data_IF_533871164013
#
_entry.id   IF_533871164013
#
_cell.length_a   1.000
_cell.length_b   1.000
_cell.length_c   1.000
_cell.angle_alpha   90.00
_cell.angle_beta   90.00
_cell.angle_gamma   90.00
#
_symmetry.space_group_name_H-M   'P 1'
#
loop_
_entity.id
_entity.type
_entity.pdbx_description
1 polymer ?
#
# COMPACT_ATOMS: atom_id res chain seq x y z
N UNK A 1 4.62 -15.13 -25.60
CA UNK A 1 5.03 -14.99 -24.35
C UNK A 1 4.87 -13.20 -23.82
N UNK A 2 3.85 -13.73 -22.94
CA UNK A 2 3.12 -12.53 -22.12
C UNK A 2 3.91 -11.64 -21.50
N UNK A 3 4.26 -10.38 -22.28
CA UNK A 3 4.74 -9.58 -21.10
C UNK A 3 4.19 -9.16 -19.80
N UNK A 4 5.10 -9.04 -19.43
CA UNK A 4 4.42 -8.37 -18.07
C UNK A 4 3.53 -6.80 -17.96
N UNK A 5 2.55 -6.52 -17.52
CA UNK A 5 1.97 -4.89 -18.00
C UNK A 5 3.10 -4.45 -17.07
N UNK A 6 3.25 -2.94 -17.81
CA UNK A 6 4.16 -2.24 -17.63
C UNK A 6 3.35 -1.50 -15.90
N UNK A 7 4.52 -1.37 -15.12
CA UNK A 7 4.17 -0.50 -13.95
C UNK A 7 4.00 -0.07 -13.66
N UNK A 8 2.62 1.25 -13.55
CA UNK A 8 2.10 2.35 -13.60
C UNK A 8 1.87 2.95 -11.35
N UNK A 9 2.74 2.15 -10.50
CA UNK A 9 1.94 2.62 -9.69
C UNK A 9 2.97 2.62 -8.95
N UNK A 10 3.40 3.28 -7.74
CA UNK A 10 4.49 3.18 -6.89
C UNK A 10 3.85 3.30 -5.08
N UNK A 11 4.13 2.20 -3.90
CA UNK A 11 3.89 2.37 -2.71
C UNK A 11 4.38 3.40 -2.15
N UNK A 12 4.03 3.91 -1.27
CA UNK A 12 4.66 5.23 -0.30
C UNK A 12 4.08 4.86 1.51
N UNK A 13 5.46 4.74 2.26
CA UNK A 13 4.97 4.60 3.25
C UNK A 13 4.60 2.86 3.52
N UNK A 14 4.48 2.32 5.20
CA UNK A 14 4.45 1.12 5.35
C UNK A 14 5.10 0.11 4.88
N UNK A 15 5.45 -0.99 4.56
CA UNK A 15 6.42 -2.24 4.55
C UNK A 15 6.69 -2.20 2.89
N UNK A 16 6.08 -1.48 2.23
CA UNK A 16 6.37 -1.98 0.45
C UNK A 16 7.05 -0.57 0.11
N UNK A 17 7.36 0.41 0.88
CA UNK A 17 8.01 1.90 0.11
C UNK A 17 9.01 1.58 -0.44
N UNK A 18 8.59 2.34 -1.49
CA UNK A 18 9.15 2.14 -2.92
C UNK A 18 8.90 1.49 -3.93
N UNK A 19 8.10 0.51 -3.47
CA UNK A 19 7.89 -0.55 -4.76
C UNK A 19 7.11 -0.33 -5.62
N UNK A 20 7.31 -0.59 -6.93
CA UNK A 20 6.78 -0.68 -8.29
C UNK A 20 5.45 -1.33 -8.52
N UNK A 21 4.40 -1.17 -8.99
CA UNK A 21 3.22 -2.19 -8.89
C UNK A 21 2.27 -1.96 -10.17
N UNK A 22 1.63 -2.45 -10.58
CA UNK A 22 1.06 -2.35 -11.65
C UNK A 22 -0.54 -2.34 -11.29
N UNK A 23 -1.62 -1.19 -11.41
CA UNK A 23 -3.06 -1.29 -11.06
C UNK A 23 -3.72 -1.31 -12.03
N UNK A 24 -4.85 -1.64 -12.44
CA UNK A 24 -5.63 -1.17 -13.14
C UNK A 24 -7.14 -0.31 -12.60
N UNK A 25 -7.19 -0.25 -11.52
CA UNK A 25 -7.97 0.49 -10.76
C UNK A 25 -7.12 2.03 -10.59
N UNK A 26 -8.40 2.70 -10.21
CA UNK A 26 -7.77 4.41 -10.35
C UNK A 26 -8.32 5.23 -9.25
N UNK A 27 -9.19 4.30 -8.04
CA UNK A 27 -9.30 4.62 -6.51
C UNK A 27 -9.83 3.41 -5.77
N UNK A 28 -9.55 3.27 -4.69
CA UNK A 28 -9.97 1.85 -3.91
C UNK A 28 -8.95 1.88 -2.74
N UNK A 29 -8.57 0.93 -2.38
CA UNK A 29 -8.03 0.05 -1.22
C UNK A 29 -6.77 -1.24 -2.38
N UNK A 30 -5.75 -1.52 -2.32
CA UNK A 30 -5.65 -2.71 -2.55
C UNK A 30 -4.88 -4.00 -1.68
N UNK A 31 -4.10 -4.92 -1.99
CA UNK A 31 -3.74 -5.53 -1.37
C UNK A 31 -2.51 -5.69 -2.10
N UNK A 32 -1.38 -5.79 -1.23
CA UNK A 32 0.04 -5.48 -1.99
C UNK A 32 1.31 -6.90 -1.25
N UNK A 33 1.40 -8.05 -1.98
CA UNK A 33 2.24 -8.87 -1.07
C UNK A 33 3.51 -7.92 -0.35
N UNK A 34 3.65 -8.37 0.85
CA UNK A 34 5.08 -7.97 1.26
C UNK A 34 6.12 -8.75 0.97
N UNK A 35 7.33 -8.47 0.55
CA UNK A 35 8.48 -9.14 0.30
C UNK A 35 9.36 -10.06 1.08
N UNK A 36 9.07 -10.92 1.13
CA UNK A 36 10.33 -11.71 2.28
C UNK A 36 11.30 -11.92 2.42
N UNK A 37 12.16 -11.57 3.26
CA UNK A 37 12.97 -11.74 3.39
C UNK A 37 13.68 -12.71 3.48
N UNK A 38 12.70 -14.49 4.18
CA UNK A 38 13.22 -15.56 4.04
C UNK A 38 12.21 -16.29 3.84
N UNK A 39 12.82 -17.35 2.90
CA UNK A 39 11.39 -18.71 2.79
C UNK A 39 10.94 -18.90 4.31
N UNK A 40 10.94 -18.87 4.99
CA UNK A 40 10.59 -19.21 6.36
C UNK A 40 9.53 -18.02 7.14
N UNK A 41 9.70 -16.97 6.28
CA UNK A 41 8.87 -15.96 6.93
C UNK A 41 6.88 -15.83 5.78
N UNK A 42 6.29 -16.03 7.34
CA UNK A 42 4.89 -16.25 6.83
C UNK A 42 4.92 -14.84 5.73
N UNK A 43 3.50 -15.44 4.85
CA UNK A 43 3.43 -14.47 3.71
C UNK A 43 2.78 -13.95 4.18
N UNK A 44 2.77 -12.36 3.68
CA UNK A 44 2.26 -11.33 4.62
C UNK A 44 1.61 -10.10 3.66
N UNK A 45 0.54 -9.72 3.58
CA UNK A 45 -0.01 -8.05 2.75
C UNK A 45 0.18 -7.11 3.74
N UNK A 46 -0.25 -6.03 2.56
CA UNK A 46 -0.26 -4.65 3.18
C UNK A 46 -0.83 -4.16 2.16
N UNK A 47 -2.34 -3.16 2.98
CA UNK A 47 -2.84 -2.27 2.02
C UNK A 47 -2.62 -1.14 1.83
N UNK A 48 -3.02 -0.49 0.89
CA UNK A 48 -2.55 0.37 0.09
C UNK A 48 -3.81 1.22 -0.38
N UNK A 49 -3.80 2.79 -0.15
CA UNK A 49 -5.12 3.35 -0.67
C UNK A 49 -4.15 3.89 -1.97
N UNK A 50 -5.04 3.78 -2.64
CA UNK A 50 -4.74 4.28 -4.51
C UNK A 50 -5.49 5.79 -4.39
N UNK A 51 -4.35 6.53 -4.63
CA UNK A 51 -4.44 8.37 -5.05
C UNK A 51 -4.39 8.82 -5.94
N UNK A 52 -4.91 9.67 -6.43
CA UNK A 52 -4.63 10.90 -7.72
C UNK A 52 -3.14 11.63 -7.57
N UNK A 53 -2.50 10.80 -6.85
CA UNK A 53 -1.38 11.76 -6.63
C UNK A 53 -0.37 10.92 -7.32
N UNK A 54 0.37 11.56 -8.05
CA UNK A 54 1.42 11.53 -9.25
C UNK A 54 3.11 11.82 -8.74
N UNK A 55 3.84 10.59 -8.92
CA UNK A 55 5.02 11.18 -8.15
C UNK A 55 6.04 10.47 -9.17
N UNK A 56 6.89 11.59 -9.63
CA UNK A 56 8.07 11.22 -10.87
C UNK A 56 9.17 10.21 -10.11
N UNK A 57 9.26 9.44 -10.76
CA UNK A 57 10.77 8.49 -10.20
C UNK A 57 11.60 8.48 -11.44
N UNK A 58 13.21 8.53 -10.97
CA UNK A 58 13.95 8.41 -11.78
C UNK A 58 14.18 7.44 -12.94
N UNK A 59 13.21 6.21 -12.64
CA UNK A 59 13.61 4.94 -13.24
C UNK A 59 12.34 5.13 -14.23
N UNK A 60 11.91 6.00 -14.71
CA UNK A 60 10.43 6.59 -15.66
C UNK A 60 10.75 8.13 -16.08
N UNK A 61 10.39 8.48 -17.26
CA UNK A 61 10.24 9.72 -17.81
C UNK A 61 8.31 9.97 -17.28
N UNK A 62 7.92 8.66 -17.06
CA UNK A 62 5.92 9.24 -16.99
C UNK A 62 6.36 8.73 -15.40
N UNK A 63 5.05 9.84 -14.64
CA UNK A 63 4.82 9.52 -13.17
C UNK A 63 3.77 8.54 -13.09
N UNK A 64 4.08 8.42 -11.49
CA UNK A 64 3.63 6.79 -10.89
C UNK A 64 2.38 7.52 -10.07
N UNK A 65 1.47 6.54 -10.12
CA UNK A 65 0.37 6.64 -9.15
C UNK A 65 1.21 6.54 -7.85
N UNK A 66 0.82 7.42 -6.77
CA UNK A 66 0.94 7.17 -5.72
C UNK A 66 -0.10 5.99 -5.23
N UNK A 67 0.56 5.32 -4.60
CA UNK A 67 -0.51 3.97 -3.30
C UNK A 67 -0.05 4.41 -1.72
N UNK A 68 -1.17 5.43 -1.51
CA UNK A 68 -0.48 5.57 -0.12
C UNK A 68 -1.03 4.57 1.09
N UNK A 69 0.12 4.18 2.21
CA UNK A 69 -0.24 2.98 2.85
C UNK A 69 -1.13 3.10 3.96
N UNK A 70 -2.45 2.21 3.86
CA UNK A 70 -3.42 2.71 4.46
C UNK A 70 -3.17 1.69 5.76
N UNK A 71 -2.75 2.10 6.94
CA UNK A 71 -2.32 1.80 8.19
C UNK A 71 -3.67 0.33 8.56
N UNK A 72 -3.01 -0.76 8.91
CA UNK A 72 -4.12 -1.43 9.61
C UNK A 72 -5.23 -0.88 10.59
N UNK A 73 -6.40 -0.65 10.03
CA UNK A 73 -7.30 -0.15 11.31
C UNK A 73 -7.42 -1.21 12.05
N UNK A 74 -6.56 -1.07 13.67
CA UNK A 74 -6.91 -1.94 14.29
C UNK A 74 -8.23 -1.77 14.43
N UNK A 75 -9.17 -3.12 14.76
CA UNK A 75 -10.58 -3.16 15.24
C UNK A 75 -10.86 -1.73 15.83
N UNK A 76 -11.11 -1.03 15.82
CA UNK A 76 -12.03 0.33 16.99
C UNK A 76 -12.57 -0.44 18.34
N UNK A 77 -12.02 -1.29 18.92
CA UNK A 77 -12.30 -1.90 20.51
C UNK A 77 -12.24 -0.22 21.07
N UNK A 78 -13.21 0.71 20.77
CA UNK A 78 -13.52 1.68 21.19
C UNK A 78 -14.16 1.16 22.96
N UNK A 79 -13.21 1.22 23.70
CA UNK A 79 -12.94 0.93 25.10
C UNK A 79 -12.80 2.43 25.38
N UNK A 80 -13.41 3.41 25.39
CA UNK A 80 -13.57 4.61 26.08
C UNK A 80 -14.51 4.66 27.60
N UNK A 81 -13.56 3.73 28.34
CA UNK A 81 -14.47 3.76 29.67
C UNK A 81 -13.64 4.63 30.75
N UNK A 82 -14.05 5.78 29.78
CA UNK A 82 -14.06 7.30 31.14
C UNK A 82 -15.14 7.30 32.12
N UNK A 83 -15.01 6.70 33.09
CA UNK A 83 -15.22 7.07 33.97
C UNK A 83 -15.40 8.38 34.38
N UNK A 84 -17.02 9.13 34.37
CA UNK A 84 -17.37 10.43 33.96
C UNK A 84 -17.39 9.88 36.07
N UNK A 85 -17.04 10.19 37.09
CA UNK A 85 -17.83 10.50 38.38
C UNK A 85 -18.37 11.77 38.62
N UNK A 86 -19.52 11.61 39.66
CA UNK A 86 -19.86 12.55 40.43
C UNK A 86 -19.85 12.07 41.81
#
# INVERSE_FOLDING_TARGET
MTAAPPRNAICLGGPCHGMLTHIDQDIGTLTVPVPRRSPEEPETVARYRITRERVHHPCRTEPFIALHWADPTEPSGSSCSCGCGD
#
